data_IF_378452481592
#
_entry.id   IF_378452481592
#
_cell.length_a   1.000
_cell.length_b   1.000
_cell.length_c   1.000
_cell.angle_alpha   90.00
_cell.angle_beta   90.00
_cell.angle_gamma   90.00
#
_symmetry.space_group_name_H-M   'P 1'
#
loop_
_entity.id
_entity.type
_entity.pdbx_description
1 polymer ?
#
# COMPACT_ATOMS: atom_id res chain seq x y z
N UNK A 1 9.61 -8.00 27.35
CA UNK A 1 10.06 -9.05 26.27
C UNK A 1 8.94 -10.10 26.13
N UNK A 2 8.58 -9.70 25.35
CA UNK A 2 6.95 -10.28 24.42
C UNK A 2 6.91 -10.44 23.28
N UNK A 3 7.15 -11.63 22.45
CA UNK A 3 7.94 -11.96 20.94
C UNK A 3 6.14 -12.15 20.88
N UNK A 4 5.83 -12.08 19.68
CA UNK A 4 4.75 -12.06 18.38
C UNK A 4 5.39 -12.51 17.01
N UNK A 5 4.79 -13.99 17.32
CA UNK A 5 5.88 -14.77 15.97
C UNK A 5 5.11 -14.59 14.61
N UNK A 6 5.38 -13.99 13.28
CA UNK A 6 4.62 -14.27 12.07
C UNK A 6 5.53 -14.94 11.48
N UNK A 7 5.82 -16.09 10.38
CA UNK A 7 6.37 -16.66 9.92
C UNK A 7 6.40 -16.01 8.50
N UNK A 8 8.26 -15.59 8.25
CA UNK A 8 8.85 -15.13 7.26
C UNK A 8 10.10 -14.40 7.43
N UNK A 9 10.81 -14.32 8.10
CA UNK A 9 12.09 -13.46 8.39
C UNK A 9 12.38 -13.37 9.14
N UNK A 10 13.26 -13.67 10.40
CA UNK A 10 13.97 -13.51 11.34
C UNK A 10 14.96 -12.19 11.22
N UNK A 11 14.11 -10.57 11.23
CA UNK A 11 15.00 -9.40 11.63
C UNK A 11 15.41 -9.52 12.99
N UNK A 12 16.96 -9.62 13.51
CA UNK A 12 17.61 -10.11 14.63
C UNK A 12 17.60 -8.11 14.76
N UNK A 13 17.42 -7.05 15.74
CA UNK A 13 17.71 -6.03 16.13
C UNK A 13 18.54 -5.99 16.78
N UNK A 14 19.65 -5.74 16.91
CA UNK A 14 20.66 -5.68 18.10
C UNK A 14 20.39 -3.83 18.35
N UNK A 15 20.07 -3.66 19.35
CA UNK A 15 20.89 -2.42 20.26
C UNK A 15 21.97 -2.42 20.92
N UNK A 16 22.90 -1.76 19.76
CA UNK A 16 24.31 -1.54 20.31
C UNK A 16 23.95 -0.08 20.40
N UNK A 17 24.15 0.75 21.57
CA UNK A 17 23.95 1.85 22.21
C UNK A 17 25.13 2.80 21.54
N UNK A 18 25.39 3.47 20.69
CA UNK A 18 26.36 4.77 19.61
C UNK A 18 25.89 5.83 21.30
N UNK A 19 26.57 5.87 21.84
CA UNK A 19 26.51 6.98 22.84
C UNK A 19 27.62 8.11 21.68
N UNK A 20 26.73 8.73 21.07
CA UNK A 20 26.89 9.95 20.18
C UNK A 20 27.54 11.11 21.36
N UNK A 21 28.68 11.57 22.09
CA UNK A 21 28.82 12.55 22.76
C UNK A 21 29.20 13.58 21.86
N UNK A 22 28.27 14.03 21.34
CA UNK A 22 28.00 16.11 20.81
C UNK A 22 28.28 17.02 21.94
N UNK A 23 29.31 17.42 22.30
CA UNK A 23 29.77 19.07 22.22
C UNK A 23 28.25 19.50 22.04
N UNK A 24 27.67 20.10 23.11
CA UNK A 24 26.68 21.25 22.76
C UNK A 24 27.22 22.33 22.34
N UNK A 25 27.35 22.93 21.43
CA UNK A 25 27.61 24.57 20.82
C UNK A 25 25.81 24.99 20.41
N UNK A 26 25.41 25.92 21.19
CA UNK A 26 24.29 26.35 21.50
C UNK A 26 24.23 27.27 20.03
N UNK A 27 25.02 27.22 19.08
CA UNK A 27 25.28 28.40 18.15
C UNK A 27 24.38 27.87 16.77
N UNK A 28 24.00 26.56 16.77
CA UNK A 28 23.48 26.04 15.27
C UNK A 28 21.58 26.08 15.23
N UNK A 29 21.15 27.54 15.16
CA UNK A 29 19.35 26.99 14.70
C UNK A 29 18.95 26.07 13.63
N UNK A 30 19.68 25.71 12.89
CA UNK A 30 19.08 24.58 11.90
C UNK A 30 18.82 23.26 12.39
N UNK A 31 19.87 22.83 13.61
CA UNK A 31 20.10 21.56 14.14
C UNK A 31 18.56 21.41 15.14
N UNK A 32 18.26 22.84 15.86
CA UNK A 32 17.26 22.94 16.64
C UNK A 32 15.97 23.06 16.17
N UNK A 33 15.88 23.61 14.99
CA UNK A 33 14.80 23.51 14.23
C UNK A 33 13.95 22.33 13.84
N UNK A 34 15.25 21.67 13.28
CA UNK A 34 14.73 20.20 12.40
C UNK A 34 14.42 19.47 13.65
N UNK A 35 15.14 19.47 15.15
CA UNK A 35 14.42 18.08 15.76
C UNK A 35 13.04 18.29 16.33
N UNK A 36 12.92 20.25 16.67
CA UNK A 36 11.28 20.50 16.87
C UNK A 36 10.63 19.92 15.50
N UNK A 37 10.79 19.93 14.29
CA UNK A 37 9.48 20.00 13.42
C UNK A 37 9.75 17.96 13.57
N UNK A 38 10.73 17.54 13.66
CA UNK A 38 10.64 15.34 14.00
C UNK A 38 9.57 15.56 15.13
N UNK A 39 9.91 16.30 16.35
CA UNK A 39 9.02 15.55 17.24
C UNK A 39 7.49 15.80 17.20
N UNK A 40 7.77 17.46 16.74
CA UNK A 40 5.82 17.93 16.37
C UNK A 40 5.26 16.36 15.41
N UNK A 41 6.57 15.93 14.38
CA UNK A 41 5.62 15.30 13.52
C UNK A 41 5.33 13.67 13.98
N UNK A 42 6.46 13.13 15.22
CA UNK A 42 5.87 11.75 15.78
C UNK A 42 4.70 12.28 16.67
N UNK A 43 4.56 13.48 17.65
CA UNK A 43 3.35 13.77 18.40
C UNK A 43 2.17 14.17 17.83
N UNK A 44 2.20 14.48 16.19
CA UNK A 44 0.95 14.65 15.90
C UNK A 44 0.46 13.02 15.10
N UNK A 45 1.56 12.30 14.64
CA UNK A 45 1.39 10.96 14.45
C UNK A 45 0.60 9.70 15.18
N UNK A 46 1.04 9.87 16.93
CA UNK A 46 0.32 9.42 17.62
C UNK A 46 -0.70 9.26 18.56
N UNK A 47 -1.38 11.21 18.13
CA UNK A 47 -2.33 11.71 18.51
C UNK A 47 -3.53 11.46 17.83
N UNK A 48 -3.32 11.45 16.36
CA UNK A 48 -4.20 10.98 15.09
C UNK A 48 -4.43 9.14 14.89
N UNK A 49 -3.94 8.55 15.84
CA UNK A 49 -3.86 7.19 16.16
C UNK A 49 -4.87 7.19 17.54
N UNK A 50 -4.92 7.79 18.38
CA UNK A 50 -5.60 7.83 19.52
C UNK A 50 -7.16 8.72 19.17
N UNK A 51 -7.18 9.43 18.03
CA UNK A 51 -8.63 9.83 17.55
C UNK A 51 -9.72 8.55 16.97
N UNK A 52 -10.98 8.76 16.73
CA UNK A 52 -11.80 8.49 15.54
C UNK A 52 -11.70 8.59 14.53
N UNK A 53 -12.14 7.63 13.75
CA UNK A 53 -11.46 7.76 12.17
C UNK A 53 -12.52 9.18 11.53
N UNK A 54 -13.30 9.19 11.75
CA UNK A 54 -14.04 10.51 11.45
C UNK A 54 -13.46 12.06 11.54
N UNK A 55 -12.56 11.82 12.90
CA UNK A 55 -11.77 12.99 13.12
C UNK A 55 -10.35 12.98 12.56
N UNK A 56 -10.51 11.77 12.22
CA UNK A 56 -8.40 12.03 11.21
C UNK A 56 -9.20 12.06 9.70
N UNK A 57 -10.29 11.76 9.14
CA UNK A 57 -11.24 11.82 7.92
C UNK A 57 -11.65 13.47 7.43
N UNK A 58 -11.82 13.99 8.77
CA UNK A 58 -12.12 15.91 8.71
C UNK A 58 -10.58 16.37 8.83
N UNK A 59 -9.85 15.64 9.43
CA UNK A 59 -8.33 16.48 9.54
C UNK A 59 -7.91 15.77 7.88
N UNK A 60 -8.12 14.81 7.34
CA UNK A 60 -7.28 15.03 5.72
C UNK A 60 -8.21 15.60 5.07
N UNK A 61 -9.49 15.66 5.53
CA UNK A 61 -9.96 16.79 4.32
C UNK A 61 -9.74 18.28 4.39
N UNK A 62 -9.23 18.84 5.85
CA UNK A 62 -8.74 19.98 5.96
C UNK A 62 -7.77 20.29 5.12
N UNK A 63 -6.72 19.10 5.02
CA UNK A 63 -4.81 19.49 4.49
C UNK A 63 -5.43 19.18 3.09
N UNK A 64 -5.83 18.58 2.72
CA UNK A 64 -6.22 18.34 1.18
C UNK A 64 -7.20 19.89 0.55
N UNK A 65 -7.79 20.61 1.45
CA UNK A 65 -8.36 21.71 0.92
C UNK A 65 -7.76 22.87 1.27
N UNK A 66 -6.23 22.36 1.67
CA UNK A 66 -5.45 23.58 2.48
C UNK A 66 -5.63 24.24 3.11
N UNK A 67 -6.66 24.35 3.97
CA UNK A 67 -6.98 24.94 5.10
C UNK A 67 -5.62 24.27 6.44
N UNK A 68 -5.78 23.19 6.18
CA UNK A 68 -4.55 22.64 7.05
C UNK A 68 -3.10 22.41 6.45
N UNK A 69 -1.88 22.95 7.07
CA UNK A 69 -0.88 21.88 6.55
C UNK A 69 0.00 21.08 7.08
N UNK A 70 0.03 19.90 6.98
CA UNK A 70 0.88 18.79 7.54
C UNK A 70 2.39 19.39 8.07
N UNK A 71 3.00 18.82 9.41
CA UNK A 71 4.83 18.92 9.21
C UNK A 71 5.40 18.23 7.89
N UNK A 72 6.38 19.10 7.33
CA UNK A 72 7.17 18.67 6.13
C UNK A 72 7.52 17.08 6.20
N UNK A 73 7.53 16.14 7.31
CA UNK A 73 8.49 15.48 7.17
C UNK A 73 7.37 14.50 8.64
N UNK A 74 6.25 14.70 7.72
CA UNK A 74 4.68 13.86 8.51
C UNK A 74 4.94 12.31 7.77
N UNK A 75 4.75 11.27 8.71
CA UNK A 75 4.70 9.96 8.27
C UNK A 75 3.62 9.37 8.03
N UNK A 76 3.38 9.68 6.34
CA UNK A 76 1.81 9.50 5.43
C UNK A 76 1.88 7.89 5.28
N UNK A 77 3.48 7.23 4.85
CA UNK A 77 2.74 5.85 4.68
C UNK A 77 2.29 5.48 6.09
N UNK A 78 3.30 5.56 7.12
CA UNK A 78 2.60 4.96 8.44
C UNK A 78 1.40 5.06 8.96
N UNK A 79 0.74 6.27 8.43
CA UNK A 79 -0.13 6.69 8.95
C UNK A 79 -1.28 6.04 8.02
N UNK A 80 -0.71 5.79 6.90
CA UNK A 80 -2.16 4.91 6.04
C UNK A 80 -1.91 3.71 6.47
N UNK A 81 -0.82 2.89 6.70
CA UNK A 81 -0.94 1.36 6.90
C UNK A 81 -1.49 1.31 8.02
N UNK A 82 -1.03 2.27 9.39
CA UNK A 82 -1.86 2.10 10.80
C UNK A 82 -3.30 1.96 10.68
N UNK A 83 -4.10 2.80 9.27
CA UNK A 83 -5.46 3.16 9.52
C UNK A 83 -5.81 1.83 8.20
N UNK A 84 -5.44 1.13 7.74
CA UNK A 84 -6.00 -0.16 6.94
C UNK A 84 -5.88 -0.89 7.68
N UNK A 85 -4.68 -1.32 8.86
CA UNK A 85 -4.76 -2.06 9.68
C UNK A 85 -5.74 -2.06 11.00
N UNK A 86 -6.06 -0.89 11.26
CA UNK A 86 -7.24 -0.44 12.25
C UNK A 86 -8.57 -0.79 11.61
N UNK A 87 -8.69 -0.36 9.89
CA UNK A 87 -9.99 -1.09 9.55
C UNK A 87 -9.87 -2.41 9.70
N UNK A 88 -9.20 -3.31 9.35
CA UNK A 88 -9.10 -4.86 9.58
C UNK A 88 -9.27 -5.68 10.84
N UNK A 89 -8.51 -4.49 11.74
CA UNK A 89 -8.85 -5.08 12.87
C UNK A 89 -10.73 -4.62 13.60
N UNK A 90 -10.70 -3.59 13.23
CA UNK A 90 -12.44 -2.97 14.09
C UNK A 90 -12.88 -4.19 13.31
N UNK A 91 -12.96 -4.49 11.70
CA UNK A 91 -14.10 -6.06 11.80
C UNK A 91 -13.80 -6.86 11.86
N UNK A 92 -12.92 -7.67 11.98
CA UNK A 92 -11.68 -9.02 12.68
C UNK A 92 -12.81 -8.85 14.48
N UNK A 93 -13.02 -7.44 14.76
CA UNK A 93 -13.39 -7.37 16.41
C UNK A 93 -15.00 -6.91 16.27
N UNK A 94 -15.73 -6.82 15.08
CA UNK A 94 -17.17 -6.99 15.09
C UNK A 94 -17.83 -5.31 15.06
N UNK A 95 -16.79 -4.43 15.32
CA UNK A 95 -16.74 -3.05 14.88
C UNK A 95 -16.83 -2.40 13.37
N UNK A 96 -17.95 -3.04 12.70
CA UNK A 96 -18.29 -2.71 11.12
C UNK A 96 -18.46 -1.28 11.15
N UNK A 97 -18.77 -0.66 11.85
CA UNK A 97 -19.15 1.18 11.65
C UNK A 97 -17.86 1.42 11.67
N UNK A 98 -16.94 1.05 12.36
CA UNK A 98 -15.64 2.20 12.17
C UNK A 98 -14.62 1.72 11.38
N UNK A 99 -14.87 0.12 10.32
CA UNK A 99 -14.01 -0.35 9.94
C UNK A 99 -13.88 0.37 8.21
N UNK A 100 -14.55 0.66 8.17
CA UNK A 100 -15.19 1.52 6.77
C UNK A 100 -14.12 2.92 6.76
N UNK A 101 -15.03 3.49 7.79
CA UNK A 101 -13.89 4.91 7.83
C UNK A 101 -12.54 4.83 8.19
N UNK A 102 -12.05 3.71 8.76
CA UNK A 102 -10.59 3.54 8.71
C UNK A 102 -9.98 3.16 7.28
N UNK A 103 -10.75 2.82 6.76
CA UNK A 103 -10.15 1.86 5.78
C UNK A 103 -10.07 3.33 4.33
N UNK A 104 -11.36 4.02 3.97
CA UNK A 104 -11.50 5.48 3.83
C UNK A 104 -10.34 6.36 4.30
N UNK A 105 -10.11 6.40 5.04
CA UNK A 105 -8.30 7.29 5.84
C UNK A 105 -7.06 6.61 4.90
N UNK A 106 -6.92 5.53 5.14
CA UNK A 106 -5.57 4.57 4.49
C UNK A 106 -6.22 5.15 2.74
N UNK A 107 -6.99 4.85 2.33
CA UNK A 107 -7.03 4.98 0.89
C UNK A 107 -6.94 6.40 0.56
N UNK A 108 -7.09 7.67 1.27
CA UNK A 108 -7.27 8.82 1.30
C UNK A 108 -5.91 9.52 0.67
N UNK A 109 -4.58 8.89 2.01
CA UNK A 109 -3.44 9.09 2.04
C UNK A 109 -3.21 8.33 1.54
N UNK A 110 -3.53 7.29 0.73
CA UNK A 110 -2.53 6.56 -0.16
C UNK A 110 -2.62 7.67 -2.02
N UNK A 111 -3.97 7.86 -2.16
CA UNK A 111 -4.03 9.11 -2.98
C UNK A 111 -3.17 10.27 -3.17
N UNK A 112 -3.09 10.68 -1.54
CA UNK A 112 -2.34 11.77 -1.33
C UNK A 112 -1.04 11.68 -1.77
N UNK A 113 -0.46 10.16 -1.47
CA UNK A 113 0.95 10.00 -1.98
C UNK A 113 1.33 9.54 -3.24
N UNK A 114 0.42 9.25 -3.83
CA UNK A 114 0.46 8.88 -4.94
C UNK A 114 0.81 10.93 -5.88
N UNK A 115 -0.17 11.36 -5.67
CA UNK A 115 -0.11 12.79 -6.27
C UNK A 115 1.06 13.38 -5.60
N UNK A 116 1.71 13.00 -4.95
CA UNK A 116 3.39 13.80 -4.36
C UNK A 116 4.69 12.83 -4.86
N UNK A 117 4.32 11.71 -5.21
CA UNK A 117 5.81 11.60 -5.82
C UNK A 117 5.86 11.39 -7.43
N UNK A 118 6.89 10.86 -8.17
CA UNK A 118 7.50 10.53 -9.46
C UNK A 118 6.64 9.22 -9.77
N UNK A 119 6.55 9.36 -11.34
CA UNK A 119 5.71 8.37 -11.52
C UNK A 119 5.79 6.49 -11.16
N UNK A 120 7.60 6.22 -11.12
CA UNK A 120 8.28 5.45 -10.77
C UNK A 120 7.80 5.03 -9.11
N UNK A 121 7.53 5.62 -8.25
CA UNK A 121 6.91 5.15 -7.00
C UNK A 121 5.58 5.43 -7.03
N UNK A 122 4.49 6.04 -7.76
CA UNK A 122 3.51 5.86 -7.67
C UNK A 122 3.07 4.32 -7.33
N UNK A 123 3.04 3.70 -8.51
CA UNK A 123 3.24 2.14 -8.23
C UNK A 123 3.03 1.28 -7.05
N UNK A 124 3.76 1.56 -6.15
CA UNK A 124 3.59 0.92 -4.73
C UNK A 124 2.18 1.38 -3.94
N UNK A 125 2.15 2.44 -3.97
CA UNK A 125 0.95 3.36 -3.13
C UNK A 125 -0.22 2.72 -3.93
N UNK A 126 -0.29 2.87 -5.42
CA UNK A 126 -1.36 2.22 -6.14
C UNK A 126 -1.79 1.13 -5.64
N UNK A 127 -0.53 0.13 -5.84
CA UNK A 127 -0.75 -1.48 -5.39
C UNK A 127 -1.48 -1.10 -3.85
N UNK A 128 -1.10 -0.98 -2.95
CA UNK A 128 -1.31 -0.69 -1.64
C UNK A 128 -2.61 -0.52 -1.48
N UNK A 129 -2.98 0.39 -2.06
CA UNK A 129 -4.28 1.02 -1.66
C UNK A 129 -5.35 0.03 -2.42
N UNK A 130 -5.05 -0.52 -3.57
CA UNK A 130 -5.93 -1.91 -4.24
C UNK A 130 -5.92 -3.08 -3.01
N UNK A 131 -4.94 -3.58 -2.68
CA UNK A 131 -4.68 -4.50 -1.39
C UNK A 131 -5.79 -3.99 -0.48
N UNK A 132 -6.05 -2.74 0.04
CA UNK A 132 -6.82 -2.24 1.08
C UNK A 132 -8.33 -2.31 0.86
N UNK A 133 -8.38 -2.08 -0.56
CA UNK A 133 -9.35 -2.16 -1.51
C UNK A 133 -10.48 -3.96 -1.07
N UNK A 134 -9.54 -4.52 -1.81
CA UNK A 134 -9.65 -5.96 -1.90
C UNK A 134 -9.75 -6.35 -0.37
N UNK A 135 -9.43 -6.11 0.44
CA UNK A 135 -9.41 -6.42 2.09
C UNK A 135 -10.38 -6.20 2.37
N UNK A 136 -10.99 -5.33 2.02
CA UNK A 136 -12.48 -4.84 2.68
C UNK A 136 -13.67 -5.24 1.87
N UNK A 137 -13.53 -5.45 0.39
CA UNK A 137 -14.02 -6.13 -0.17
C UNK A 137 -14.37 -7.99 0.54
N UNK A 138 -13.30 -8.51 0.57
CA UNK A 138 -13.94 -9.40 1.37
C UNK A 138 -14.28 -9.41 2.68
N UNK A 139 -14.30 -8.98 3.34
CA UNK A 139 -14.99 -8.55 5.00
C UNK A 139 -16.46 -8.21 4.40
N UNK A 140 -16.70 -6.77 3.69
CA UNK A 140 -18.32 -6.51 3.44
C UNK A 140 -18.88 -7.05 2.82
N UNK A 141 -18.08 -7.70 1.57
CA UNK A 141 -18.42 -7.89 0.15
C UNK A 141 -18.49 -6.56 -0.61
N UNK A 142 -18.60 -7.39 -2.19
CA UNK A 142 -18.59 -6.64 -3.29
C UNK A 142 -20.04 -5.76 -3.19
N UNK A 143 -19.77 -3.87 -3.25
CA UNK A 143 -20.69 -3.02 -3.35
C UNK A 143 -20.80 -2.50 -4.63
N UNK A 144 -21.29 -2.41 -5.85
CA UNK A 144 -21.16 -1.43 -6.81
C UNK A 144 -21.62 -0.43 -6.62
N UNK A 145 -20.25 0.57 -7.28
CA UNK A 145 -20.48 2.56 -7.18
C UNK A 145 -20.10 2.74 -5.70
N UNK A 146 -19.75 1.55 -4.92
CA UNK A 146 -19.55 2.20 -3.60
C UNK A 146 -18.05 2.59 -3.64
N UNK A 147 -16.96 3.78 -3.11
CA UNK A 147 -15.99 4.00 -3.14
C UNK A 147 -14.93 3.26 -2.70
N UNK A 148 -15.23 2.56 -1.95
CA UNK A 148 -14.07 1.47 -1.07
C UNK A 148 -14.55 -0.38 -1.72
N UNK A 149 -15.52 -0.79 -1.78
CA UNK A 149 -16.51 -2.34 -2.04
C UNK A 149 -16.70 -2.15 -3.22
N UNK A 150 -16.62 -1.24 -4.36
CA UNK A 150 -16.64 -1.61 -5.44
C UNK A 150 -15.62 -2.51 -6.47
N UNK A 151 -15.62 -3.84 -6.41
CA UNK A 151 -15.20 -4.74 -7.31
C UNK A 151 -14.34 -4.37 -8.96
N UNK A 152 -15.15 -3.48 -9.31
CA UNK A 152 -14.87 -2.78 -10.72
C UNK A 152 -13.96 -1.79 -11.03
N UNK A 153 -13.60 -1.16 -9.88
CA UNK A 153 -12.69 -0.45 -9.91
C UNK A 153 -11.05 -1.07 -9.65
N UNK A 154 -11.01 -2.37 -8.94
CA UNK A 154 -9.94 -3.02 -8.85
C UNK A 154 -9.49 -4.35 -10.42
N UNK A 155 -11.20 -4.23 -10.77
CA UNK A 155 -10.70 -4.99 -12.32
C UNK A 155 -10.37 -4.15 -13.71
N UNK A 156 -10.67 -2.75 -13.91
CA UNK A 156 -10.75 -1.82 -14.21
C UNK A 156 -9.00 -1.50 -14.14
N UNK A 157 -8.39 -1.09 -13.29
CA UNK A 157 -6.95 -0.60 -12.41
C UNK A 157 -6.28 -1.68 -13.05
N UNK A 158 -6.97 -3.42 -13.03
CA UNK A 158 -5.84 -4.76 -13.78
C UNK A 158 -5.23 -4.32 -15.16
N UNK A 159 -6.95 -4.42 -15.71
CA UNK A 159 -6.85 -3.90 -16.98
C UNK A 159 -5.89 -2.99 -17.68
N UNK A 160 -6.38 -1.62 -17.20
CA UNK A 160 -5.71 -0.36 -17.24
C UNK A 160 -4.51 -0.09 -17.17
N UNK A 161 -4.26 -1.23 -16.67
CA UNK A 161 -2.58 -1.41 -16.26
C UNK A 161 -1.91 -2.30 -16.79
N UNK A 162 -2.27 -2.98 -17.92
CA UNK A 162 -1.47 -4.20 -19.03
C UNK A 162 -0.99 -3.27 -19.77
N UNK A 163 -0.08 -3.67 -20.02
CA UNK A 163 1.18 -3.05 -21.22
C UNK A 163 1.14 -4.58 -22.50
N UNK A 164 0.78 -5.68 -21.87
CA UNK A 164 0.75 -7.09 -22.98
C UNK A 164 -0.12 -7.47 -22.92
N UNK A 165 -0.63 -8.80 -23.67
CA UNK A 165 -1.61 -9.98 -23.89
C UNK A 165 -1.39 -10.81 -22.90
N UNK A 166 -2.56 -11.67 -22.43
CA UNK A 166 -2.21 -13.13 -21.86
C UNK A 166 -0.88 -14.07 -22.67
N UNK A 167 -1.20 -14.03 -23.68
CA UNK A 167 -0.13 -14.65 -24.74
C UNK A 167 0.99 -14.55 -24.94
N UNK A 168 1.64 -13.09 -25.19
CA UNK A 168 2.64 -12.42 -24.99
C UNK A 168 3.31 -12.41 -23.66
N UNK A 169 2.62 -12.39 -22.14
CA UNK A 169 2.94 -12.35 -20.78
C UNK A 169 3.58 -13.97 -21.19
N UNK A 170 2.71 -15.42 -21.44
CA UNK A 170 3.40 -16.46 -21.40
C UNK A 170 4.79 -16.51 -22.30
N UNK A 171 4.53 -16.31 -23.62
CA UNK A 171 5.84 -16.46 -24.44
C UNK A 171 6.95 -15.55 -23.97
N UNK A 172 7.19 -14.04 -23.17
CA UNK A 172 8.05 -13.79 -22.64
C UNK A 172 8.24 -14.33 -21.43
N UNK A 173 7.80 -15.44 -20.55
CA UNK A 173 7.64 -15.81 -19.32
C UNK A 173 8.94 -17.37 -19.64
N UNK A 174 8.70 -17.64 -20.86
CA UNK A 174 9.81 -18.56 -21.74
C UNK A 174 10.66 -17.95 -21.75
N UNK A 175 11.05 -16.82 -22.65
CA UNK A 175 11.89 -16.40 -22.87
C UNK A 175 13.33 -15.59 -21.74
N UNK A 176 12.19 -15.04 -20.81
CA UNK A 176 12.91 -14.74 -19.87
C UNK A 176 14.18 -15.36 -18.65
N UNK A 177 14.00 -16.70 -18.36
CA UNK A 177 14.80 -17.28 -18.06
C UNK A 177 16.00 -17.43 -18.41
N UNK A 178 15.80 -17.56 -20.30
CA UNK A 178 16.85 -17.87 -21.12
C UNK A 178 17.31 -16.25 -21.30
N UNK A 179 16.96 -15.39 -21.34
CA UNK A 179 17.51 -13.97 -21.42
C UNK A 179 18.43 -13.16 -20.74
N UNK A 180 18.05 -13.42 -19.22
CA UNK A 180 18.43 -13.09 -17.57
C UNK A 180 19.54 -13.70 -17.60
N UNK A 181 19.75 -14.98 -18.49
CA UNK A 181 21.12 -16.07 -18.15
C UNK A 181 22.08 -15.43 -19.08
N UNK A 182 21.72 -15.06 -19.98
CA UNK A 182 22.21 -14.00 -21.16
C UNK A 182 22.57 -12.46 -21.16
N UNK A 183 22.02 -12.20 -19.73
CA UNK A 183 22.43 -10.76 -19.84
C UNK A 183 22.16 -9.64 -20.60
N UNK A 184 21.13 -10.35 -21.15
CA UNK A 184 20.08 -8.95 -22.17
C UNK A 184 19.68 -7.75 -21.40
N UNK A 185 19.92 -6.54 -21.81
CA UNK A 185 19.43 -5.16 -20.53
C UNK A 185 17.67 -5.00 -20.90
N UNK A 186 16.79 -5.90 -21.47
CA UNK A 186 15.53 -5.97 -21.77
C UNK A 186 15.04 -6.75 -20.89
N UNK A 187 16.04 -7.45 -20.71
CA UNK A 187 15.17 -8.96 -19.62
C UNK A 187 14.51 -8.10 -17.99
N UNK A 188 14.98 -7.25 -17.52
CA UNK A 188 14.95 -7.09 -15.81
C UNK A 188 14.04 -6.00 -16.48
N UNK A 189 13.41 -5.58 -16.92
CA UNK A 189 11.87 -4.70 -17.31
C UNK A 189 11.34 -5.86 -17.51
N UNK A 190 11.35 -6.82 -18.36
CA UNK A 190 10.64 -7.36 -18.63
C UNK A 190 9.85 -8.79 -17.32
N UNK A 191 11.05 -8.88 -16.33
CA UNK A 191 10.77 -9.66 -15.48
C UNK A 191 9.74 -8.95 -14.50
N UNK A 192 10.16 -7.78 -14.22
CA UNK A 192 9.65 -6.97 -13.37
C UNK A 192 8.38 -6.70 -13.72
N UNK A 193 8.09 -6.47 -14.67
CA UNK A 193 6.56 -6.22 -15.52
C UNK A 193 5.82 -7.21 -15.17
N UNK A 194 6.08 -8.53 -15.61
CA UNK A 194 5.44 -9.81 -15.17
C UNK A 194 5.40 -10.35 -14.04
N UNK A 195 6.41 -9.84 -12.88
CA UNK A 195 6.03 -9.94 -11.32
C UNK A 195 4.47 -9.15 -11.16
N UNK A 196 4.64 -7.79 -11.48
CA UNK A 196 3.75 -7.03 -11.44
C UNK A 196 2.36 -7.04 -11.80
N UNK A 197 2.27 -7.59 -13.14
CA UNK A 197 1.08 -8.36 -13.61
C UNK A 197 0.46 -9.49 -12.53
N UNK A 198 1.64 -10.79 -11.72
CA UNK A 198 1.46 -11.98 -11.43
C UNK A 198 0.85 -11.31 -9.71
N UNK A 199 1.43 -10.04 -9.35
CA UNK A 199 1.08 -9.41 -8.09
C UNK A 199 -0.55 -8.89 -8.13
N UNK A 200 -0.38 -8.14 -9.29
CA UNK A 200 -2.01 -7.76 -9.36
C UNK A 200 -2.94 -8.75 -9.38
N UNK A 201 -3.13 -9.84 -10.47
CA UNK A 201 -3.44 -11.48 -10.29
C UNK A 201 -3.59 -11.72 -8.86
N UNK A 202 -2.87 -11.76 -8.08
CA UNK A 202 -2.58 -11.98 -6.90
C UNK A 202 -3.84 -11.75 -5.93
N UNK A 203 -4.30 -10.03 -5.91
CA UNK A 203 -5.20 -9.14 -5.41
C UNK A 203 -6.66 -9.75 -5.77
N UNK A 204 -6.76 -9.94 -7.30
CA UNK A 204 -8.12 -10.71 -7.83
C UNK A 204 -8.46 -11.97 -7.68
N UNK A 205 -7.49 -12.56 -7.52
CA UNK A 205 -7.20 -14.15 -7.41
C UNK A 205 -8.15 -14.38 -5.88
N UNK A 206 -7.40 -13.54 -4.87
CA UNK A 206 -8.14 -13.82 -3.63
C UNK A 206 -9.38 -13.41 -3.45
N UNK A 207 -9.94 -12.73 -4.20
CA UNK A 207 -11.60 -11.73 -4.34
C UNK A 207 -12.34 -13.40 -5.36
N UNK A 208 -11.41 -13.75 -6.31
CA UNK A 208 -12.45 -14.64 -7.09
C UNK A 208 -12.88 -16.01 -5.70
N UNK A 209 -11.44 -16.18 -5.33
CA UNK A 209 -11.35 -17.51 -4.39
C UNK A 209 -12.66 -17.65 -3.00
N UNK A 210 -12.73 -15.98 -2.55
CA UNK A 210 -13.49 -16.01 -1.91
C UNK A 210 -15.37 -15.42 -2.39
N UNK A 211 -15.30 -15.81 -3.71
CA UNK A 211 -16.13 -15.35 -4.51
C UNK A 211 -17.45 -14.28 -4.21
N UNK A 212 -16.22 -13.19 -4.11
CA UNK A 212 -16.65 -12.18 -3.79
C UNK A 212 -16.56 -10.92 -5.16
N UNK A 213 -16.29 -11.59 -6.38
CA UNK A 213 -16.31 -11.66 -8.00
C UNK A 213 -16.62 -12.57 -8.60
N UNK A 214 -16.99 -12.64 -10.19
CA UNK A 214 -17.37 -13.27 -11.05
C UNK A 214 -16.41 -12.87 -12.11
N UNK A 215 -15.26 -13.59 -12.25
CA UNK A 215 -14.15 -13.44 -13.88
C UNK A 215 -14.98 -13.31 -14.97
N UNK A 216 -14.90 -12.43 -15.75
CA UNK A 216 -15.10 -12.48 -17.20
C UNK A 216 -14.03 -13.78 -18.13
N UNK A 217 -14.41 -14.04 -19.31
CA UNK A 217 -13.37 -14.81 -19.80
C UNK A 217 -12.14 -14.12 -19.86
N UNK A 218 -11.90 -13.23 -20.45
CA UNK A 218 -10.25 -12.46 -20.11
C UNK A 218 -9.99 -12.46 -18.95
N UNK A 219 -10.37 -12.38 -18.06
CA UNK A 219 -9.66 -12.50 -16.68
C UNK A 219 -9.62 -13.90 -16.50
N UNK A 220 -10.60 -14.66 -16.56
CA UNK A 220 -10.32 -16.28 -16.33
C UNK A 220 -8.90 -16.69 -17.26
N UNK A 221 -8.46 -15.87 -18.32
CA UNK A 221 -7.40 -16.49 -19.43
C UNK A 221 -6.11 -15.70 -18.57
N UNK A 222 -6.14 -14.67 -17.69
CA UNK A 222 -4.90 -14.37 -17.09
C UNK A 222 -4.38 -15.17 -15.65
N UNK A 223 -6.24 -15.30 -15.16
CA UNK A 223 -5.60 -16.16 -13.89
C UNK A 223 -4.91 -17.56 -13.93
N UNK A 224 -5.50 -17.86 -14.87
CA UNK A 224 -5.09 -19.30 -15.47
C UNK A 224 -3.38 -19.32 -15.71
N UNK A 225 -2.57 -18.45 -16.21
CA UNK A 225 -1.44 -17.93 -16.73
C UNK A 225 -0.93 -17.63 -15.31
N UNK A 226 -1.05 -17.28 -14.46
CA UNK A 226 -0.70 -16.77 -13.23
C UNK A 226 0.45 -17.76 -12.13
N UNK A 227 -0.01 -18.77 -12.55
CA UNK A 227 1.09 -19.72 -11.95
C UNK A 227 2.41 -19.67 -12.38
N UNK A 228 2.01 -19.57 -13.78
CA UNK A 228 3.33 -19.37 -14.74
C UNK A 228 3.86 -18.31 -14.57
N UNK A 229 4.04 -17.49 -14.24
CA UNK A 229 4.57 -16.29 -14.38
C UNK A 229 5.51 -16.21 -13.01
N UNK A 230 6.36 -15.52 -13.28
CA UNK A 230 7.75 -15.19 -12.41
C UNK A 230 7.51 -14.48 -10.99
#
# INVERSE_FOLDING_TARGET
>A
MTTYSYIGGTIRISFQTLRYELSCDPSQPELNHNMSDMQNSVDLFSQLLQKDASDVLAWLKDIRSGQLKAPKDFNWLGLAQAAGSRARYNFDNGDTTSALPWAEVGLLIYDLLVSKVESDQQESFIYSSMLLRASMIRRFNAIPGHPILDADRIIHWFFDNLTMSPQEAQIKTLSCWEDLKNSREDSIETLLELKRIKGYLGILQSLIEDEKISPNEELKTWISIRKTLP
#
